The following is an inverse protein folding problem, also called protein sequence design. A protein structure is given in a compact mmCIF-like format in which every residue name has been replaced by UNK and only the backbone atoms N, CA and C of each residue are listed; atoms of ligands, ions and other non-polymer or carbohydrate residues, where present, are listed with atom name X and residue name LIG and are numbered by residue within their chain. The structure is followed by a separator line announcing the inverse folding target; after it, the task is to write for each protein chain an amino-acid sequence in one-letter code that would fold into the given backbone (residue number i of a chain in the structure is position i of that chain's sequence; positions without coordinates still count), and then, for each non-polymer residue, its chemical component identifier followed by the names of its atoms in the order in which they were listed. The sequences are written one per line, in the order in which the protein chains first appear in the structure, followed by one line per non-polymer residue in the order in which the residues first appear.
data_IF_431223712976
#
_entry.id   IF_431223712976
#
_cell.length_a   1.000
_cell.length_b   1.000
_cell.length_c   1.000
_cell.angle_alpha   90.00
_cell.angle_beta   90.00
_cell.angle_gamma   90.00
#
_symmetry.space_group_name_H-M   'P 1'
#
loop_
_entity.id
_entity.type
_entity.pdbx_description
1 polymer ?
#
# COMPACT_ATOMS: atom_id res chain seq x y z
N UNK A 1 -12.38 -21.84 32.39
CA UNK A 1 -11.67 -21.02 30.94
C UNK A 1 -10.54 -20.03 31.81
N UNK A 2 -9.40 -19.69 31.48
CA UNK A 2 -8.80 -19.18 31.62
C UNK A 2 -8.78 -17.89 31.15
N UNK A 3 -8.34 -16.43 32.26
CA UNK A 3 -8.30 -15.42 32.07
C UNK A 3 -7.63 -15.18 30.31
N UNK A 4 -6.90 -15.52 29.76
CA UNK A 4 -6.16 -15.95 28.82
C UNK A 4 -6.53 -15.71 27.62
N UNK A 5 -7.90 -16.99 28.04
CA UNK A 5 -8.27 -17.54 26.30
C UNK A 5 -9.60 -16.20 26.26
N UNK A 6 -9.69 -15.57 27.25
CA UNK A 6 -10.83 -14.78 27.14
C UNK A 6 -10.44 -13.34 26.70
N UNK A 7 -9.10 -13.08 27.03
CA UNK A 7 -8.58 -11.50 26.41
C UNK A 7 -8.00 -12.45 24.96
N UNK A 8 -7.73 -13.66 24.65
CA UNK A 8 -7.34 -13.61 23.30
C UNK A 8 -8.85 -13.94 21.90
N UNK A 9 -9.78 -14.03 22.95
CA UNK A 9 -11.20 -14.31 22.09
C UNK A 9 -11.73 -13.13 21.79
N UNK A 10 -11.50 -11.58 22.60
CA UNK A 10 -11.90 -10.14 22.70
C UNK A 10 -11.02 -9.58 21.51
N UNK A 11 -9.21 -9.86 21.63
CA UNK A 11 -8.67 -9.36 20.56
C UNK A 11 -9.02 -9.68 19.56
N UNK A 12 -9.30 -10.78 18.97
CA UNK A 12 -9.43 -11.46 17.61
C UNK A 12 -11.02 -10.64 17.11
N UNK A 13 -11.90 -10.47 18.22
CA UNK A 13 -13.39 -9.99 17.45
C UNK A 13 -13.48 -8.34 17.29
N UNK A 14 -12.02 -7.77 18.42
CA UNK A 14 -11.99 -6.45 17.97
C UNK A 14 -11.08 -6.24 16.36
N UNK A 15 -9.92 -7.11 16.33
CA UNK A 15 -9.32 -7.18 15.44
C UNK A 15 -10.51 -7.33 14.15
N UNK A 16 -11.52 -8.58 14.12
CA UNK A 16 -12.60 -8.85 12.99
C UNK A 16 -13.66 -7.32 12.53
N UNK A 17 -13.59 -6.75 14.26
CA UNK A 17 -14.52 -5.89 13.76
C UNK A 17 -14.25 -4.60 13.42
N UNK A 18 -12.79 -4.10 13.79
CA UNK A 18 -11.80 -3.12 12.96
C UNK A 18 -11.76 -3.29 11.53
N UNK A 19 -11.86 -4.38 10.76
CA UNK A 19 -11.57 -4.94 9.37
C UNK A 19 -13.13 -4.94 8.97
N UNK A 20 -13.65 -5.51 9.31
CA UNK A 20 -15.39 -4.89 8.73
C UNK A 20 -15.75 -3.22 8.54
N UNK A 21 -15.02 -2.73 9.82
CA UNK A 21 -15.16 -1.22 9.57
C UNK A 21 -14.32 -0.56 8.65
N UNK A 22 -13.10 -1.34 8.61
CA UNK A 22 -12.47 -0.44 7.40
C UNK A 22 -12.99 -0.72 6.46
N UNK A 23 -13.35 -2.42 5.80
CA UNK A 23 -13.87 -2.43 4.62
C UNK A 23 -15.70 -2.11 4.48
N UNK A 24 -16.06 -1.20 5.38
CA UNK A 24 -17.54 -0.36 5.48
C UNK A 24 -16.71 0.97 4.67
N UNK A 25 -15.93 1.61 5.63
CA UNK A 25 -15.62 2.80 4.97
C UNK A 25 -14.85 2.84 4.08
N UNK A 26 -14.28 2.33 3.35
CA UNK A 26 -13.53 1.46 1.99
C UNK A 26 -15.07 1.59 0.67
N UNK A 27 -15.89 0.84 1.43
CA UNK A 27 -17.05 1.23 0.38
C UNK A 27 -17.46 2.18 0.60
N UNK A 28 -18.04 2.76 1.45
CA UNK A 28 -18.82 3.80 1.77
C UNK A 28 -18.27 5.16 1.08
N UNK A 29 -16.82 5.52 1.26
CA UNK A 29 -16.24 6.50 0.09
C UNK A 29 -15.91 5.84 -1.26
N UNK A 30 -16.13 4.40 -1.72
CA UNK A 30 -16.69 4.58 -2.99
C UNK A 30 -17.74 5.09 -3.71
N UNK A 31 -18.94 5.04 -2.82
CA UNK A 31 -19.94 5.72 -3.51
C UNK A 31 -19.65 7.65 -3.35
N UNK A 32 -19.17 7.86 -3.10
CA UNK A 32 -18.48 9.82 -2.81
C UNK A 32 -17.42 10.18 -3.87
N UNK A 33 -16.69 9.37 -5.07
CA UNK A 33 -15.89 9.67 -5.79
C UNK A 33 -16.42 10.64 -6.74
N UNK A 34 -16.22 12.00 -6.39
CA UNK A 34 -16.52 13.29 -7.24
C UNK A 34 -16.06 12.76 -8.49
N UNK A 35 -16.37 12.87 -9.79
CA UNK A 35 -16.15 13.43 -11.10
C UNK A 35 -14.67 14.39 -11.13
N UNK A 36 -13.54 13.45 -10.81
CA UNK A 36 -12.34 14.68 -10.30
C UNK A 36 -11.26 14.56 -11.88
N UNK A 37 -11.23 15.57 -12.02
CA UNK A 37 -10.70 15.60 -13.52
C UNK A 37 -9.35 15.19 -13.83
N UNK A 38 -9.07 14.61 -14.76
CA UNK A 38 -7.76 13.39 -14.51
C UNK A 38 -6.36 14.43 -14.65
N UNK A 39 -6.63 15.98 -14.67
CA UNK A 39 -5.18 16.83 -14.52
C UNK A 39 -4.90 17.10 -13.22
N UNK A 40 -6.21 17.13 -12.32
CA UNK A 40 -5.89 17.47 -10.62
C UNK A 40 -5.75 16.58 -9.99
N UNK A 41 -5.68 15.14 -10.74
CA UNK A 41 -5.49 14.01 -9.92
C UNK A 41 -3.88 13.78 -10.22
N UNK A 42 -3.34 13.87 -11.62
CA UNK A 42 -2.58 13.77 -11.54
C UNK A 42 -0.95 14.90 -10.20
N UNK A 43 -1.80 15.94 -10.47
CA UNK A 43 -0.81 16.81 -9.50
C UNK A 43 -1.09 16.31 -7.69
N UNK A 44 -1.78 15.20 -7.25
CA UNK A 44 -1.84 14.87 -5.98
C UNK A 44 -1.14 13.90 -6.20
N UNK A 45 -0.82 13.20 -6.88
CA UNK A 45 0.26 11.81 -6.52
C UNK A 45 1.33 12.26 -5.94
N UNK A 46 1.49 11.21 -4.75
CA UNK A 46 3.02 11.65 -3.40
C UNK A 46 4.23 10.68 -4.54
N UNK A 47 5.19 11.14 -4.48
CA UNK A 47 6.68 10.73 -4.89
C UNK A 47 6.74 9.58 -4.09
N UNK A 48 6.78 8.31 -4.55
CA UNK A 48 7.29 6.86 -3.55
C UNK A 48 8.51 6.68 -4.21
N UNK A 49 9.65 6.47 -3.41
CA UNK A 49 10.85 5.90 -3.51
C UNK A 49 10.74 4.53 -3.28
N UNK A 50 10.50 3.48 -4.11
CA UNK A 50 10.61 2.34 -3.79
C UNK A 50 11.38 1.68 -3.69
N UNK A 51 12.82 2.01 -4.21
CA UNK A 51 13.99 1.86 -3.94
C UNK A 51 14.83 1.90 -2.80
N UNK A 52 14.35 2.75 -1.98
CA UNK A 52 14.74 3.38 -0.80
C UNK A 52 14.36 2.37 0.61
N UNK A 53 12.81 1.64 -0.18
CA UNK A 53 12.16 0.90 0.75
C UNK A 53 12.55 -0.17 0.62
N UNK A 54 12.83 -0.91 -0.61
CA UNK A 54 13.55 -1.99 -0.77
C UNK A 54 14.45 -2.67 0.13
N UNK A 55 15.35 -1.23 -0.47
CA UNK A 55 16.84 -1.15 0.79
C UNK A 55 16.79 -1.24 1.59
N UNK A 56 15.99 -0.53 2.61
CA UNK A 56 15.42 -0.77 3.65
C UNK A 56 15.08 -1.84 4.25
N UNK A 57 14.38 -2.79 3.82
CA UNK A 57 13.50 -4.25 3.54
C UNK A 57 14.91 -5.31 3.09
N UNK A 58 16.26 -4.71 3.15
CA UNK A 58 17.60 -6.30 2.53
C UNK A 58 17.96 -6.80 3.77
N UNK A 59 17.99 -8.15 3.59
CA UNK A 59 18.43 -8.22 4.82
C UNK A 59 19.99 -8.39 4.84
N UNK A 60 20.71 -8.14 4.42
CA UNK A 60 22.19 -8.20 3.84
C UNK A 60 22.36 -6.44 4.90
N UNK A 61 21.90 -5.46 4.52
CA UNK A 61 21.98 -4.27 4.81
C UNK A 61 22.14 -3.96 6.47
N UNK A 62 20.91 -5.27 6.99
CA UNK A 62 20.74 -5.08 8.25
C UNK A 62 21.44 -6.23 9.28
N UNK A 63 21.98 -6.85 8.37
CA UNK A 63 22.91 -7.75 9.00
C UNK A 63 24.32 -7.08 9.36
N UNK A 64 24.77 -5.76 8.66
CA UNK A 64 25.88 -4.89 8.19
C UNK A 64 25.47 -3.71 9.66
N UNK A 65 24.39 -3.39 9.46
CA UNK A 65 23.85 -2.55 10.57
C UNK A 65 24.25 -3.26 12.00
N UNK A 66 23.96 -4.52 12.28
CA UNK A 66 23.81 -5.09 13.48
C UNK A 66 25.58 -5.43 14.08
N UNK A 67 26.15 -5.86 13.10
CA UNK A 67 27.74 -6.20 13.35
C UNK A 67 28.48 -4.66 13.19
N UNK A 68 27.98 -3.61 12.50
CA UNK A 68 28.87 -2.02 12.64
C UNK A 68 28.41 -1.21 13.54
N UNK A 69 27.13 -0.87 14.36
CA UNK A 69 26.65 0.17 15.36
C UNK A 69 26.50 -0.74 16.35
N UNK A 70 26.72 0.08 17.24
CA UNK A 70 26.42 -0.31 19.25
C UNK A 70 24.68 -0.44 19.21
N UNK A 71 24.22 -0.79 20.28
CA UNK A 71 22.74 -1.26 20.45
C UNK A 71 21.96 0.20 20.28
N UNK A 72 22.42 1.47 21.04
CA UNK A 72 21.64 2.53 21.08
C UNK A 72 21.35 3.46 19.91
N UNK A 73 22.74 3.51 19.13
CA UNK A 73 22.86 4.01 17.68
C UNK A 73 21.51 3.19 16.81
N UNK A 74 21.96 1.70 16.94
CA UNK A 74 21.63 0.55 16.07
C UNK A 74 19.95 1.29 16.17
N UNK A 75 19.41 1.04 17.58
CA UNK A 75 18.08 1.62 17.41
C UNK A 75 17.39 2.96 17.37
N UNK A 76 18.70 3.69 17.29
CA UNK A 76 17.86 4.89 16.50
C UNK A 76 17.79 4.82 14.80
N UNK A 77 18.85 4.34 14.58
CA UNK A 77 18.59 3.66 13.02
C UNK A 77 17.11 3.03 12.19
N UNK A 78 16.90 2.11 13.49
CA UNK A 78 15.54 1.11 13.52
C UNK A 78 14.44 2.13 13.64
N UNK A 79 14.30 3.00 14.40
CA UNK A 79 13.46 3.80 14.20
C UNK A 79 12.94 4.66 13.32
N UNK A 80 14.43 5.46 12.92
CA UNK A 80 13.90 6.12 11.51
C UNK A 80 13.53 5.51 10.63
N UNK A 81 14.23 4.19 9.92
CA UNK A 81 14.13 3.14 9.20
C UNK A 81 12.17 2.61 9.25
N UNK A 82 11.93 2.50 10.30
CA UNK A 82 10.45 2.33 10.41
C UNK A 82 9.56 3.69 10.47
N UNK A 83 10.15 4.71 10.46
CA UNK A 83 9.14 6.11 10.17
C UNK A 83 8.79 6.31 8.66
N UNK A 84 10.43 5.98 8.22
CA UNK A 84 10.51 6.14 6.14
C UNK A 84 9.44 4.85 6.33
N UNK A 85 9.81 3.61 6.53
CA UNK A 85 8.58 2.63 5.89
C UNK A 85 7.22 3.04 5.61
N UNK A 86 6.71 3.73 6.93
CA UNK A 86 5.58 3.90 7.34
C UNK A 86 5.06 4.96 6.13
N UNK A 87 5.89 5.82 5.96
CA UNK A 87 5.58 7.09 4.97
C UNK A 87 5.46 6.50 3.63
N UNK A 88 6.42 5.47 3.47
CA UNK A 88 6.51 5.55 1.66
C UNK A 88 5.24 4.53 1.75
N UNK A 89 4.69 3.76 2.72
CA UNK A 89 3.50 2.91 2.85
C UNK A 89 2.20 3.70 2.83
N UNK A 90 2.30 4.55 3.32
CA UNK A 90 1.30 5.69 3.57
C UNK A 90 1.27 6.41 1.57
N UNK A 91 1.88 6.80 1.63
CA UNK A 91 2.34 7.42 0.18
C UNK A 91 1.57 6.08 -1.28
N UNK A 92 2.11 5.43 -1.04
CA UNK A 92 1.78 3.82 -1.63
C UNK A 92 0.51 3.60 -1.77
N UNK A 93 -0.65 3.66 -0.74
CA UNK A 93 -2.14 3.71 -0.30
C UNK A 93 -2.70 4.79 -0.75
N UNK A 94 -2.41 5.76 -0.35
CA UNK A 94 -2.79 7.25 -1.42
C UNK A 94 -2.99 7.51 -2.91
N UNK A 95 -1.57 7.22 -3.28
CA UNK A 95 -1.81 6.66 -5.00
C UNK A 95 -2.68 5.76 -5.29
N UNK A 96 -2.93 4.62 -4.40
CA UNK A 96 -3.48 3.25 -5.10
C UNK A 96 -4.91 3.58 -5.00
N UNK A 97 -4.89 4.70 -3.80
CA UNK A 97 -6.63 5.39 -3.87
C UNK A 97 -6.92 5.91 -5.04
N UNK A 98 -6.07 7.03 -5.12
CA UNK A 98 -6.65 7.79 -6.27
C UNK A 98 -6.62 6.93 -7.60
N UNK A 99 -5.43 6.03 -8.58
CA UNK A 99 -5.62 4.99 -9.18
C UNK A 99 -6.83 4.39 -9.66
N UNK A 100 -7.32 3.60 -8.22
CA UNK A 100 -8.49 3.47 -7.78
C UNK A 100 -9.82 4.02 -8.47
N UNK A 101 -9.93 5.36 -8.11
CA UNK A 101 -10.79 6.41 -8.75
C UNK A 101 -10.77 6.94 -9.88
N UNK A 102 -9.53 7.21 -10.78
CA UNK A 102 -9.63 6.55 -12.41
C UNK A 102 -9.69 5.12 -12.68
N UNK A 103 -9.50 4.27 -12.26
CA UNK A 103 -10.13 2.57 -12.80
C UNK A 103 -11.83 2.91 -12.46
N UNK A 104 -12.52 3.30 -11.33
CA UNK A 104 -14.01 3.49 -11.27
C UNK A 104 -14.15 4.79 -12.08
N UNK A 105 -13.72 5.71 -12.73
CA UNK A 105 -14.31 6.45 -13.67
C UNK A 105 -14.39 5.69 -15.13
N UNK A 106 -13.42 4.56 -15.04
CA UNK A 106 -13.61 4.16 -17.01
C UNK A 106 -14.12 2.59 -16.96
N UNK A 107 -14.77 2.35 -15.89
CA UNK A 107 -15.40 0.62 -15.48
C UNK A 107 -16.66 0.94 -16.58
N UNK A 108 -17.32 2.08 -16.63
CA UNK A 108 -18.39 2.38 -17.67
C UNK A 108 -17.95 3.19 -18.97
N UNK A 109 -16.53 2.92 -19.49
CA UNK A 109 -15.96 3.07 -20.46
C UNK A 109 -16.69 2.07 -21.91
N UNK A 110 -17.45 2.28 -23.07
CA UNK A 110 -17.88 1.70 -24.07
C UNK A 110 -16.69 0.97 -24.93
N UNK A 111 -15.71 1.16 -24.66
CA UNK A 111 -14.42 0.27 -24.69
C UNK A 111 -14.42 -0.83 -23.84
N UNK A 112 -14.54 -2.37 -24.41
CA UNK A 112 -14.50 -3.28 -23.42
C UNK A 112 -12.74 -3.23 -22.70
N UNK A 113 -12.07 -3.09 -23.96
CA UNK A 113 -10.26 -3.55 -23.27
C UNK A 113 -10.17 -2.18 -22.13
N UNK A 114 -10.47 -1.23 -22.33
CA UNK A 114 -10.01 -0.51 -21.40
C UNK A 114 -11.16 -0.18 -20.12
N UNK A 115 -12.58 -1.08 -20.32
CA UNK A 115 -13.12 -1.36 -18.92
C UNK A 115 -12.56 -2.32 -18.07
N UNK A 116 -12.19 -3.40 -19.02
CA UNK A 116 -10.77 -4.52 -18.27
C UNK A 116 -9.81 -4.26 -17.80
N UNK A 117 -9.47 -3.80 -18.55
CA UNK A 117 -7.59 -2.85 -17.86
C UNK A 117 -8.14 -1.70 -16.39
N UNK A 118 -9.28 -1.38 -16.71
CA UNK A 118 -9.78 -0.24 -15.50
C UNK A 118 -10.25 -1.30 -13.98
N UNK A 119 -10.57 -2.31 -14.20
CA UNK A 119 -10.98 -3.43 -13.60
C UNK A 119 -10.24 -3.99 -12.78
N UNK A 120 -8.77 -4.42 -13.38
CA UNK A 120 -7.92 -5.14 -13.01
C UNK A 120 -6.93 -4.10 -12.61
N UNK A 121 -7.03 -2.46 -12.65
CA UNK A 121 -6.41 -1.68 -11.67
C UNK A 121 -7.23 -1.34 -10.79
N UNK A 122 -8.11 -1.10 -10.56
CA UNK A 122 -9.29 -1.39 -9.55
C UNK A 122 -8.85 -2.59 -8.37
N UNK A 123 -8.36 -3.60 -8.39
CA UNK A 123 -8.32 -5.02 -7.84
C UNK A 123 -6.50 -4.40 -7.38
N UNK A 124 -6.01 -4.34 -8.28
CA UNK A 124 -4.55 -4.27 -7.98
C UNK A 124 -4.48 -3.31 -7.01
N UNK A 125 -5.06 -1.52 -6.88
CA UNK A 125 -5.09 -0.81 -5.70
C UNK A 125 -5.78 -1.74 -4.82
N UNK A 126 -6.76 -2.40 -4.62
CA UNK A 126 -7.42 -2.93 -3.17
C UNK A 126 -6.10 -3.58 -2.86
N UNK A 127 -5.73 -4.52 -3.76
CA UNK A 127 -4.19 -5.22 -3.22
C UNK A 127 -3.16 -4.52 -1.95
N UNK A 128 -2.90 -3.75 -3.29
CA UNK A 128 -1.62 -2.62 -2.28
C UNK A 128 -2.73 -1.84 -1.03
N UNK A 129 -3.47 -1.50 -0.93
CA UNK A 129 -4.13 -1.01 0.37
C UNK A 129 -4.39 -1.95 1.04
N UNK A 130 -4.66 -3.39 1.03
CA UNK A 130 -4.81 -4.17 1.77
C UNK A 130 -3.49 -4.63 2.27
N UNK A 131 -2.44 -4.75 1.49
CA UNK A 131 -0.88 -5.25 1.65
C UNK A 131 -0.75 -4.01 2.59
N UNK A 132 -0.73 -2.63 2.80
CA UNK A 132 -0.40 -1.89 3.20
C UNK A 132 -0.83 -1.67 4.25
N UNK A 133 -2.22 -1.72 4.77
CA UNK A 133 -3.05 -1.89 6.38
C UNK A 133 -2.30 -3.10 6.86
N UNK A 134 -2.57 -4.12 6.36
CA UNK A 134 -2.16 -5.53 7.09
C UNK A 134 -0.74 -5.12 7.48
N UNK A 135 0.71 -4.75 6.85
CA UNK A 135 2.37 -4.29 6.82
C UNK A 135 2.16 -3.09 8.20
N UNK A 136 1.00 -2.05 7.61
CA UNK A 136 1.34 -1.13 9.03
C UNK A 136 0.77 -1.18 10.33
N UNK A 137 -0.21 -2.25 10.27
CA UNK A 137 -0.94 -2.80 11.63
C UNK A 137 0.37 -3.42 12.41
N UNK A 138 0.88 -4.61 11.67
CA UNK A 138 2.21 -5.07 11.84
C UNK A 138 3.49 -4.13 12.76
N UNK A 139 3.81 -3.34 11.78
CA UNK A 139 4.51 -2.42 12.19
C UNK A 139 4.18 -1.73 13.17
N UNK A 140 3.24 -1.21 13.52
CA UNK A 140 2.58 -0.28 14.50
C UNK A 140 2.62 -0.70 16.14
N UNK A 141 1.76 -2.23 15.81
CA UNK A 141 2.34 -3.29 16.91
C UNK A 141 3.70 -3.42 17.16
N UNK A 142 4.41 -3.85 16.49
CA UNK A 142 5.82 -3.84 16.81
C UNK A 142 6.45 -2.80 17.53
N UNK A 143 6.24 -1.17 17.16
CA UNK A 143 6.99 -0.10 17.61
C UNK A 143 5.80 -0.36 19.27
N UNK A 144 5.03 -0.15 19.43
CA UNK A 144 4.33 -0.45 20.66
C UNK A 144 5.19 -1.54 21.41
N UNK A 145 5.34 -2.74 21.18
CA UNK A 145 6.04 -3.74 22.03
C UNK A 145 7.24 -3.43 22.34
N UNK A 146 8.18 -2.65 21.42
CA UNK A 146 9.74 -2.41 21.69
C UNK A 146 10.05 -2.09 22.82
N UNK A 147 8.56 -1.20 23.37
CA UNK A 147 8.67 -1.07 24.99
C UNK A 147 8.66 -1.80 25.99
N UNK A 148 8.89 -2.66 25.32
CA UNK A 148 8.72 -4.27 26.28
C UNK A 148 10.22 -4.82 26.53
N UNK A 149 10.99 -5.35 27.39
CA UNK A 149 12.05 -5.67 27.20
C UNK A 149 12.20 -7.37 26.59
N UNK A 150 11.47 -7.71 26.87
CA UNK A 150 10.24 -9.15 26.38
C UNK A 150 10.25 -9.54 25.27
N UNK A 151 11.04 -8.54 24.14
CA UNK A 151 10.30 -8.53 22.49
C UNK A 151 11.20 -7.96 21.56
N UNK A 152 12.36 -8.12 22.19
CA UNK A 152 13.93 -8.38 21.53
C UNK A 152 13.94 -9.15 19.94
N UNK A 153 13.90 -7.93 18.89
CA UNK A 153 14.71 -8.63 17.81
C UNK A 153 14.42 -9.66 17.00
N UNK A 154 13.57 -10.96 17.56
CA UNK A 154 13.22 -12.32 16.80
C UNK A 154 12.10 -12.28 15.93
N UNK A 155 11.48 -11.15 15.23
CA UNK A 155 10.81 -11.30 14.23
C UNK A 155 10.44 -10.38 12.99
N UNK A 156 11.56 -9.92 12.35
CA UNK A 156 11.79 -8.66 11.21
C UNK A 156 10.77 -9.35 10.03
N UNK A 157 10.75 -10.40 10.39
CA UNK A 157 10.67 -11.66 8.75
C UNK A 157 9.63 -11.18 8.06
N UNK A 158 8.56 -11.44 9.17
CA UNK A 158 6.51 -11.15 8.88
C UNK A 158 6.39 -9.99 8.27
N UNK A 159 7.14 -8.67 8.31
CA UNK A 159 6.65 -7.50 7.85
C UNK A 159 7.46 -7.37 6.25
N UNK A 160 8.94 -7.77 6.61
CA UNK A 160 9.56 -8.14 5.28
C UNK A 160 9.20 -8.89 4.36
N UNK A 161 8.53 -9.72 4.23
CA UNK A 161 7.58 -10.58 3.41
C UNK A 161 6.61 -10.45 2.85
N UNK A 162 6.10 -9.42 3.42
CA UNK A 162 4.80 -8.80 3.46
C UNK A 162 4.70 -7.42 2.35
N UNK A 163 5.90 -6.80 2.71
CA UNK A 163 6.12 -5.65 1.85
C UNK A 163 7.17 -6.18 0.56
N UNK A 164 7.97 -6.67 0.69
CA UNK A 164 8.84 -7.35 -0.62
C UNK A 164 8.21 -8.52 -1.29
N UNK A 165 7.48 -8.61 -0.82
CA UNK A 165 7.24 -10.24 -1.53
C UNK A 165 5.22 -9.73 -2.29
N UNK A 166 4.83 -8.95 -1.56
CA UNK A 166 3.09 -8.44 -2.03
C UNK A 166 3.52 -7.46 -2.06
N UNK A 167 3.16 -6.19 -1.57
CA UNK A 167 3.20 -4.82 -1.67
C UNK A 167 3.97 -4.57 -3.04
N UNK A 168 5.41 -4.73 -2.77
CA UNK A 168 6.25 -3.75 -3.92
C UNK A 168 5.42 -4.62 -5.00
N UNK A 169 5.13 -5.81 -5.22
CA UNK A 169 4.83 -6.69 -6.58
C UNK A 169 3.34 -5.71 -6.97
N UNK A 170 2.69 -5.78 -6.40
CA UNK A 170 1.39 -4.98 -6.52
C UNK A 170 1.10 -3.76 -7.30
N UNK A 171 2.19 -2.97 -6.18
CA UNK A 171 2.14 -1.20 -6.51
C UNK A 171 3.11 -1.28 -7.78
N UNK A 172 3.41 -2.53 -7.73
CA UNK A 172 4.00 -2.03 -9.95
C UNK A 172 3.52 -2.67 -10.54
N UNK A 173 2.36 -3.62 -10.32
CA UNK A 173 1.61 -3.93 -11.16
C UNK A 173 0.35 -3.06 -11.41
N UNK A 174 -0.19 -2.46 -10.56
CA UNK A 174 -0.89 -1.08 -10.24
C UNK A 174 -0.37 -0.19 -11.25
N UNK A 175 0.87 0.44 -11.24
CA UNK A 175 1.71 1.37 -11.46
C UNK A 175 1.34 1.38 -13.11
N UNK A 176 1.96 -0.29 -13.89
CA UNK A 176 2.17 -0.63 -15.30
C UNK A 176 0.73 -0.74 -15.42
N UNK A 177 -0.43 -1.31 -14.92
CA UNK A 177 -1.72 -0.86 -15.37
C UNK A 177 -2.35 0.51 -15.31
N UNK A 178 -1.94 1.07 -14.66
CA UNK A 178 -2.47 2.93 -15.11
C UNK A 178 -1.26 3.50 -15.72
N UNK A 179 -0.19 3.16 -16.38
CA UNK A 179 0.73 3.32 -17.50
C UNK A 179 0.18 2.65 -19.07
N UNK A 180 -0.45 2.02 -18.78
CA UNK A 180 -1.17 1.01 -19.69
C UNK A 180 -2.15 1.56 -20.46
N UNK A 181 -3.18 2.27 -19.12
CA UNK A 181 -4.39 2.63 -19.56
C UNK A 181 -4.08 4.22 -19.91
N UNK A 182 -3.12 4.34 -19.62
CA UNK A 182 -2.79 6.29 -20.02
C UNK A 182 -2.67 6.30 -21.44
N UNK A 183 -2.05 4.88 -21.92
CA UNK A 183 -1.50 4.90 -23.71
C UNK A 183 -2.76 4.40 -24.42
N UNK A 184 -3.48 3.92 -23.77
CA UNK A 184 -4.31 3.40 -24.62
C UNK A 184 -5.71 4.71 -24.75
N UNK A 185 -5.44 5.56 -23.66
CA UNK A 185 -6.56 6.47 -23.70
C UNK A 185 -6.13 7.97 -24.48
N UNK A 186 -4.36 8.05 -24.48
CA UNK A 186 -3.76 8.90 -25.47
C UNK A 186 -3.69 8.53 -26.56
N UNK A 187 -3.83 7.27 -27.14
CA UNK A 187 -3.65 6.73 -28.56
C UNK A 187 -5.37 7.03 -29.21
N UNK A 188 -5.92 6.69 -28.08
CA UNK A 188 -7.80 6.57 -28.66
C UNK A 188 -8.28 8.30 -29.09
N UNK A 189 -7.24 9.38 -28.34
CA UNK A 189 -7.61 10.68 -28.46
C UNK A 189 -6.73 10.94 -30.05
N UNK A 190 -5.53 10.33 -30.11
CA UNK A 190 -4.78 10.70 -31.49
C UNK A 190 -5.30 10.33 -32.82
N UNK A 191 -6.20 9.18 -32.81
CA UNK A 191 -7.22 8.53 -33.68
C UNK A 191 -8.00 9.22 -34.30
N UNK A 192 -9.17 10.43 -33.19
CA UNK A 192 -10.11 10.67 -33.16
C UNK A 192 -9.48 11.99 -33.96
N UNK A 193 -8.58 12.82 -33.58
CA UNK A 193 -7.94 14.30 -34.30
C UNK A 193 -7.41 13.67 -35.40
N UNK A 194 -7.40 12.76 -36.17
CA UNK A 194 -6.57 11.88 -37.64
C UNK A 194 -7.82 11.81 -38.11
N UNK A 195 -9.18 11.82 -37.68
CA UNK A 195 -10.31 11.22 -38.59
C UNK A 195 -10.83 12.37 -38.71
N UNK A 196 -10.97 13.78 -37.90
CA UNK A 196 -11.47 14.78 -38.00
C UNK A 196 -10.41 15.68 -38.75
N UNK A 197 -9.37 15.57 -39.60
CA UNK A 197 -8.67 16.55 -39.67
C UNK A 197 -8.75 15.76 -41.47
#
# INVERSE_FOLDING_TARGET
MSNTMFAIWIGLSAGILLLFLYAAFLNLRRRQAPSVELGDLMNSFLPVNVEVLSEVMNPAQQRYLQETFGRDELLRIYREQISLTMECMRRMSHNAALLQQVGYAQLHSGNQLIASLAQEMVDAGVHVRLYTFMALIVLQVRSSLQVLPLFSAANTGDVRGIVAQSLLPAYALLKDKADHLTCLKFSSLHESLATSL
#
